data_IF_108335486856
#
_entry.id   IF_108335486856
#
_cell.length_a   1.000
_cell.length_b   1.000
_cell.length_c   1.000
_cell.angle_alpha   90.00
_cell.angle_beta   90.00
_cell.angle_gamma   90.00
#
_symmetry.space_group_name_H-M   'P 1'
#
loop_
_entity.id
_entity.type
_entity.pdbx_description
1 polymer ?
#
# COMPACT_ATOMS: atom_id res chain seq x y z
N UNK A 1 -0.43 0.88 4.32
CA UNK A 1 -1.06 -0.44 4.38
C UNK A 1 0.48 -1.35 5.11
N UNK A 2 1.66 -0.66 4.96
CA UNK A 2 2.62 -0.93 5.45
C UNK A 2 2.81 0.09 6.70
N UNK A 3 2.50 0.23 7.99
CA UNK A 3 3.07 1.93 8.73
C UNK A 3 4.05 2.18 9.04
N UNK A 4 4.75 0.79 9.30
CA UNK A 4 5.88 1.09 10.28
C UNK A 4 5.29 1.44 11.73
N UNK A 5 5.99 2.89 11.95
CA UNK A 5 5.88 3.96 13.01
C UNK A 5 4.32 5.27 12.46
N UNK A 6 3.89 4.70 11.50
CA UNK A 6 3.16 5.72 11.06
C UNK A 6 3.27 7.25 10.50
N UNK A 7 4.20 7.11 9.94
CA UNK A 7 5.42 8.08 9.55
C UNK A 7 4.86 8.97 8.17
N UNK A 8 4.36 7.99 7.41
CA UNK A 8 3.38 8.57 6.42
C UNK A 8 1.87 9.34 6.79
N UNK A 9 1.28 8.76 7.91
CA UNK A 9 -0.21 9.37 8.44
C UNK A 9 0.78 10.83 9.19
N UNK A 10 1.78 10.66 10.03
CA UNK A 10 1.90 11.83 10.64
C UNK A 10 2.35 13.05 9.49
N UNK A 11 2.90 12.93 8.34
CA UNK A 11 3.54 13.81 7.77
C UNK A 11 1.81 14.22 6.60
N UNK A 12 1.29 13.61 6.80
CA UNK A 12 0.07 13.99 5.76
C UNK A 12 -1.03 15.00 6.87
N UNK A 13 -0.66 14.88 8.11
CA UNK A 13 -1.48 15.55 9.18
C UNK A 13 -0.73 16.81 9.25
N UNK A 14 0.69 17.03 9.76
CA UNK A 14 1.98 17.95 9.47
C UNK A 14 1.80 18.75 8.71
N UNK A 15 1.45 18.50 6.98
CA UNK A 15 0.92 19.33 6.14
C UNK A 15 -0.89 19.68 6.26
N UNK A 16 -1.44 19.39 7.04
CA UNK A 16 -2.74 19.93 7.04
C UNK A 16 -3.37 19.69 5.77
N UNK A 17 -3.40 18.06 5.45
CA UNK A 17 -4.25 17.59 4.04
C UNK A 17 -5.62 17.64 4.80
N UNK A 18 -6.59 17.52 4.09
CA UNK A 18 -7.96 17.27 4.75
C UNK A 18 -8.17 15.86 4.32
N UNK A 19 -7.54 14.64 4.77
CA UNK A 19 -7.12 13.24 5.16
C UNK A 19 -7.43 12.81 6.06
N UNK A 20 -8.07 11.82 6.11
CA UNK A 20 -7.87 10.00 7.69
C UNK A 20 -7.13 9.19 7.11
N UNK A 21 -6.43 8.56 7.45
CA UNK A 21 -5.33 7.80 7.32
C UNK A 21 -5.28 6.63 7.81
N UNK A 22 -5.91 5.63 7.73
CA UNK A 22 -5.82 4.09 8.45
C UNK A 22 -4.71 3.43 8.04
N UNK A 23 -3.75 3.19 9.54
CA UNK A 23 -2.31 2.86 9.69
C UNK A 23 -2.34 0.90 9.79
N UNK A 24 -2.04 0.35 8.71
CA UNK A 24 -1.80 -0.84 8.66
C UNK A 24 -0.50 -1.42 9.29
N UNK A 25 -0.38 -2.09 10.72
CA UNK A 25 0.69 -2.96 10.42
C UNK A 25 0.51 -4.28 10.73
N UNK A 26 1.14 -4.87 9.71
CA UNK A 26 1.64 -6.27 9.44
C UNK A 26 1.57 -6.89 10.91
N UNK A 27 1.21 -8.23 10.95
CA UNK A 27 1.44 -9.35 12.02
C UNK A 27 3.03 -10.16 11.52
N UNK A 28 3.36 -10.02 10.44
CA UNK A 28 4.51 -10.51 9.99
C UNK A 28 5.92 -9.68 10.80
N UNK A 29 5.37 -8.65 10.93
CA UNK A 29 6.48 -7.81 11.71
C UNK A 29 6.59 -6.99 13.18
N UNK A 30 7.49 -6.18 13.63
CA UNK A 30 7.09 -5.96 15.19
C UNK A 30 5.86 -5.14 15.58
N UNK A 31 4.81 -5.27 16.69
CA UNK A 31 3.81 -4.16 16.86
C UNK A 31 4.37 -2.77 17.09
N UNK A 32 4.12 -2.42 16.49
CA UNK A 32 4.04 -0.26 16.17
C UNK A 32 3.43 0.00 16.62
N UNK A 33 1.72 -0.28 16.59
CA UNK A 33 0.10 0.39 17.08
C UNK A 33 0.40 1.24 18.20
N UNK A 34 1.11 0.78 19.39
CA UNK A 34 1.07 1.46 20.69
C UNK A 34 1.86 2.76 20.10
N UNK A 35 2.72 2.94 19.63
CA UNK A 35 3.45 4.27 19.14
C UNK A 35 2.57 5.40 17.89
N UNK A 36 1.90 4.40 17.18
CA UNK A 36 0.41 5.28 16.58
C UNK A 36 -0.34 5.81 17.21
N UNK A 37 -0.71 5.32 18.21
CA UNK A 37 -2.14 5.20 19.10
C UNK A 37 -0.98 6.42 20.06
N UNK A 38 -0.62 6.43 20.44
CA UNK A 38 0.73 7.35 20.96
C UNK A 38 0.36 9.06 20.29
N UNK A 39 0.41 8.65 19.19
CA UNK A 39 0.61 10.25 18.49
C UNK A 39 -1.26 10.05 17.64
N UNK A 40 -1.92 9.90 18.54
CA UNK A 40 -3.47 10.33 18.24
C UNK A 40 -3.51 9.86 16.67
N UNK A 41 -2.70 9.06 15.72
CA UNK A 41 -3.17 8.67 14.81
C UNK A 41 -3.99 6.78 14.72
N UNK A 42 -5.14 7.32 13.85
CA UNK A 42 -5.45 5.62 13.55
C UNK A 42 -4.37 4.56 12.69
N UNK A 43 -5.21 3.20 13.94
CA UNK A 43 -4.48 2.32 13.08
C UNK A 43 -4.92 0.87 13.41
N UNK A 44 -4.17 0.08 12.73
CA UNK A 44 -4.83 -1.53 12.79
C UNK A 44 -3.87 -2.65 12.69
N UNK A 45 -3.57 -3.51 13.29
CA UNK A 45 -3.36 -4.43 12.99
C UNK A 45 -3.86 -5.73 12.31
N UNK A 46 -3.30 -6.27 11.15
CA UNK A 46 -4.10 -7.09 10.03
C UNK A 46 -2.78 -8.01 9.44
N UNK A 47 -3.27 -8.98 8.95
CA UNK A 47 -2.63 -10.42 8.27
C UNK A 47 -3.30 -10.42 6.74
N UNK A 48 -2.26 -9.94 5.86
CA UNK A 48 -2.16 -9.34 4.36
C UNK A 48 -2.62 -10.69 3.56
N UNK A 49 -2.52 -11.63 4.31
CA UNK A 49 -2.54 -13.50 3.67
C UNK A 49 -4.38 -13.60 3.81
N UNK A 50 -5.04 -12.39 4.51
CA UNK A 50 -6.42 -12.95 4.73
C UNK A 50 -7.04 -11.68 4.54
N UNK A 51 -8.38 -11.17 4.12
CA UNK A 51 -8.98 -10.56 3.82
C UNK A 51 -9.34 -9.62 4.77
N UNK A 52 -9.19 -8.41 4.57
CA UNK A 52 -9.06 -6.90 4.95
C UNK A 52 -10.81 -6.85 5.81
N UNK A 53 -10.72 -6.61 6.70
CA UNK A 53 -12.31 -6.60 7.50
C UNK A 53 -12.63 -4.93 7.25
N UNK A 54 -13.18 -4.52 6.05
CA UNK A 54 -13.20 -3.23 5.55
C UNK A 54 -14.46 -3.17 4.30
N UNK A 55 -15.30 -2.36 4.12
CA UNK A 55 -16.05 -2.57 2.75
C UNK A 55 -15.24 -2.32 1.54
N UNK A 56 -15.99 -3.14 0.22
CA UNK A 56 -14.95 -2.84 -1.10
C UNK A 56 -14.99 -1.13 -1.17
N UNK A 57 -13.92 -0.44 -1.83
CA UNK A 57 -13.94 0.87 -2.21
C UNK A 57 -14.50 1.69 -1.38
N UNK A 58 -13.52 1.53 -0.23
CA UNK A 58 -13.52 2.26 0.85
C UNK A 58 -12.72 3.49 0.64
N UNK A 59 -11.13 3.06 0.30
CA UNK A 59 -10.68 4.01 0.07
C UNK A 59 -9.82 4.74 -1.40
N UNK A 60 -9.15 6.22 -1.42
CA UNK A 60 -9.51 6.57 -2.88
C UNK A 60 -7.51 6.47 -2.52
N UNK A 61 -7.14 5.96 -1.98
CA UNK A 61 -5.72 6.04 -1.79
C UNK A 61 -4.77 5.27 -1.18
N UNK A 62 -4.12 4.23 -1.62
CA UNK A 62 -3.44 3.25 -1.28
C UNK A 62 -2.16 3.53 -1.32
N UNK A 63 -1.02 2.93 -0.03
CA UNK A 63 0.52 3.40 0.44
C UNK A 63 0.68 2.34 0.54
N UNK A 64 1.62 1.50 -0.04
CA UNK A 64 2.38 0.38 0.44
C UNK A 64 3.89 0.20 0.17
N UNK A 65 4.67 0.00 1.47
CA UNK A 65 6.25 0.31 1.33
C UNK A 65 6.57 -0.89 1.94
N UNK A 66 7.33 -1.83 1.41
CA UNK A 66 7.77 -2.97 1.74
C UNK A 66 6.78 -3.99 1.80
N UNK A 67 5.58 -3.66 1.65
CA UNK A 67 4.25 -5.22 2.10
C UNK A 67 5.23 -6.31 1.66
N UNK A 68 5.21 -6.18 0.04
CA UNK A 68 5.20 -7.50 -0.31
C UNK A 68 6.64 -8.33 -0.51
N UNK A 69 7.62 -7.35 -0.27
CA UNK A 69 9.11 -8.34 0.12
C UNK A 69 8.98 -9.17 1.52
N UNK A 70 7.94 -8.32 2.10
CA UNK A 70 8.50 -9.24 3.11
C UNK A 70 6.68 -10.21 3.32
N UNK A 71 5.76 -10.27 3.15
CA UNK A 71 4.77 -10.83 2.86
C UNK A 71 5.03 -11.87 1.42
N UNK A 72 5.72 -12.07 1.10
CA UNK A 72 5.59 -12.98 -0.07
C UNK A 72 6.25 -14.55 0.53
N UNK A 73 6.78 -14.04 1.37
CA UNK A 73 6.73 -15.62 1.96
C UNK A 73 6.10 -15.97 2.80
N UNK A 74 4.70 -15.52 2.82
CA UNK A 74 3.83 -16.18 3.65
C UNK A 74 2.47 -16.47 3.06
N UNK A 75 2.29 -15.66 1.88
CA UNK A 75 1.36 -15.55 0.87
C UNK A 75 1.83 -15.04 -0.13
N UNK A 76 0.80 -15.56 -1.34
CA UNK A 76 0.81 -14.64 -3.01
C UNK A 76 0.71 -13.45 -3.00
N UNK A 77 1.63 -12.30 -3.66
CA UNK A 77 1.29 -11.36 -3.96
C UNK A 77 0.31 -10.83 -4.66
N UNK A 78 -0.53 -11.92 -5.82
CA UNK A 78 -1.56 -11.68 -6.49
C UNK A 78 -2.94 -11.80 -5.67
N UNK A 79 -2.60 -12.25 -4.21
CA UNK A 79 -3.86 -12.35 -2.95
C UNK A 79 -3.92 -11.04 -2.11
N UNK A 80 -2.85 -10.65 -2.35
CA UNK A 80 -2.72 -9.08 -1.51
C UNK A 80 -3.34 -7.53 -2.61
N UNK A 81 -2.69 -7.89 -4.06
CA UNK A 81 -3.09 -6.99 -4.74
C UNK A 81 -4.82 -7.33 -4.88
N UNK A 82 -5.78 -8.24 -5.14
CA UNK A 82 -6.67 -8.55 -5.01
C UNK A 82 -7.23 -7.64 -4.24
N UNK A 83 -7.03 -7.87 -2.73
CA UNK A 83 -7.45 -7.37 -1.88
C UNK A 83 -7.49 -5.57 -1.80
N UNK A 84 -6.36 -5.19 -2.03
CA UNK A 84 -6.08 -3.95 -2.52
C UNK A 84 -6.80 -3.36 -3.57
N UNK A 85 -7.37 -4.03 -4.65
CA UNK A 85 -8.25 -4.11 -5.64
C UNK A 85 -9.45 -3.97 -5.07
N UNK A 86 -10.23 -4.65 -3.78
CA UNK A 86 -11.56 -4.56 -3.26
C UNK A 86 -11.86 -3.60 -2.76
N UNK A 87 -10.26 -3.11 -1.73
CA UNK A 87 -10.70 -1.77 -0.87
C UNK A 87 -10.26 -0.38 -1.97
N UNK A 88 -10.26 -0.19 -2.95
CA UNK A 88 -10.27 0.76 -3.50
C UNK A 88 -10.97 1.34 -4.88
N UNK A 89 -11.20 2.18 -4.23
CA UNK A 89 -12.24 2.61 -5.45
C UNK A 89 -11.87 2.98 -6.70
N UNK A 90 -12.80 2.81 -7.57
CA UNK A 90 -12.51 2.91 -8.71
C UNK A 90 -12.11 4.27 -9.09
N UNK A 91 -10.81 4.79 -9.99
CA UNK A 91 -10.58 6.19 -10.09
C UNK A 91 -9.39 6.62 -8.94
N UNK A 92 -9.64 5.46 -7.53
CA UNK A 92 -8.20 5.73 -7.13
C UNK A 92 -7.16 5.06 -7.45
N UNK A 93 -6.03 6.17 -6.59
CA UNK A 93 -4.63 5.77 -6.99
C UNK A 93 -3.64 4.39 -5.99
N UNK A 94 -2.59 3.86 -6.21
CA UNK A 94 -2.00 2.87 -5.17
C UNK A 94 -0.37 3.28 -5.39
N UNK A 95 0.19 3.52 -4.24
CA UNK A 95 1.77 3.98 -4.58
C UNK A 95 2.00 2.81 -3.73
N UNK A 96 3.38 1.93 -4.41
CA UNK A 96 4.14 1.00 -3.86
C UNK A 96 5.37 0.94 -4.34
N UNK A 97 6.09 1.22 -3.19
CA UNK A 97 7.63 1.21 -2.83
C UNK A 97 7.61 -0.03 -2.35
N UNK A 98 8.76 -0.66 -3.70
CA UNK A 98 9.35 -2.23 -2.56
C UNK A 98 10.79 -2.66 -3.86
N UNK A 99 11.62 -3.49 -3.29
CA UNK A 99 12.95 -3.77 -4.15
C UNK A 99 12.39 -4.08 -5.28
N UNK A 100 13.18 -3.77 -6.19
CA UNK A 100 13.39 -3.68 -7.66
C UNK A 100 13.22 -5.78 -7.70
N UNK A 101 13.80 -6.42 -7.02
CA UNK A 101 13.30 -7.76 -7.56
C UNK A 101 11.80 -8.39 -7.39
N UNK A 102 11.16 -7.56 -6.98
CA UNK A 102 9.62 -7.95 -6.60
C UNK A 102 8.50 -6.95 -7.56
N UNK A 103 9.52 -5.98 -8.34
CA UNK A 103 8.77 -4.90 -9.26
C UNK A 103 8.09 -5.46 -10.51
N UNK A 104 8.44 -6.22 -10.96
CA UNK A 104 8.89 -6.25 -12.65
C UNK A 104 6.56 -7.60 -12.24
N UNK A 105 7.08 -8.68 -11.24
CA UNK A 105 5.91 -9.17 -10.66
C UNK A 105 4.82 -8.64 -10.48
N UNK A 106 5.02 -7.74 -9.42
CA UNK A 106 3.55 -6.66 -8.78
C UNK A 106 2.88 -5.70 -10.22
N UNK A 107 3.73 -5.56 -11.21
CA UNK A 107 3.68 -4.78 -12.18
C UNK A 107 2.69 -5.69 -13.28
N UNK A 108 3.15 -6.80 -13.65
CA UNK A 108 2.61 -7.75 -14.21
C UNK A 108 1.21 -7.81 -13.80
N UNK A 109 1.15 -8.25 -12.31
CA UNK A 109 -0.59 -8.37 -11.88
C UNK A 109 -0.84 -7.35 -11.87
N UNK A 110 -0.76 -6.16 -11.22
CA UNK A 110 -1.36 -4.79 -11.74
C UNK A 110 -2.28 -4.65 -13.30
N UNK A 111 -0.92 -4.86 -14.13
CA UNK A 111 -1.79 -4.76 -15.27
C UNK A 111 -2.62 -5.66 -15.90
N UNK A 112 -2.62 -6.73 -15.44
CA UNK A 112 -3.03 -8.12 -15.79
C UNK A 112 -4.71 -7.65 -15.23
N UNK A 113 -4.47 -6.92 -13.57
CA UNK A 113 -6.12 -6.33 -13.19
C UNK A 113 -6.55 -5.00 -13.84
N UNK A 114 -6.01 -4.60 -14.84
CA UNK A 114 -6.62 -3.35 -15.50
C UNK A 114 -5.99 -1.92 -15.23
N UNK A 115 -5.51 -2.25 -14.01
CA UNK A 115 -4.24 -0.93 -13.51
C UNK A 115 -3.48 0.24 -14.48
N UNK A 116 -3.73 0.97 -14.49
CA UNK A 116 -2.50 1.92 -15.35
C UNK A 116 -1.47 1.95 -14.78
N UNK A 117 -0.42 1.50 -14.87
CA UNK A 117 1.29 1.15 -13.76
C UNK A 117 2.02 2.57 -14.50
N UNK A 118 2.69 3.13 -14.17
CA UNK A 118 3.59 3.52 -13.77
C UNK A 118 4.98 3.61 -13.03
N UNK A 119 6.00 3.02 -13.35
CA UNK A 119 7.27 3.16 -12.89
C UNK A 119 8.15 4.26 -12.07
N UNK A 120 8.51 5.00 -11.33
CA UNK A 120 9.29 6.28 -11.41
C UNK A 120 10.51 5.20 -9.90
N UNK A 121 11.74 6.42 -10.14
CA UNK A 121 12.43 6.04 -9.38
C UNK A 121 12.45 7.05 -8.40
N UNK A 122 13.29 6.54 -7.30
CA UNK A 122 12.95 7.24 -5.89
C UNK A 122 14.55 8.51 -5.86
N UNK A 123 14.11 8.77 -4.89
CA UNK A 123 14.67 10.00 -4.83
C UNK A 123 16.28 9.85 -4.44
N UNK A 124 16.86 8.50 -4.12
CA UNK A 124 18.20 8.17 -4.40
C UNK A 124 18.61 7.95 -5.52
N UNK A 125 17.87 7.83 -6.26
CA UNK A 125 18.36 7.43 -8.02
C UNK A 125 18.05 6.70 -8.66
N UNK A 126 18.50 6.57 -9.73
CA UNK A 126 18.44 5.45 -10.74
C UNK A 126 19.08 3.86 -10.17
N UNK A 127 20.18 3.86 -9.26
CA UNK A 127 20.99 2.78 -8.78
C UNK A 127 20.09 2.56 -7.36
N UNK A 128 19.17 2.88 -7.03
CA UNK A 128 18.63 2.48 -5.63
C UNK A 128 18.31 1.61 -5.50
N UNK A 129 18.17 0.57 -5.18
CA UNK A 129 17.68 -1.09 -4.34
C UNK A 129 15.73 -1.05 -4.45
N UNK A 130 15.30 0.06 -3.84
CA UNK A 130 13.79 0.69 -4.49
C UNK A 130 13.41 1.40 -5.36
N UNK A 131 11.86 0.44 -5.99
CA UNK A 131 11.33 1.85 -6.94
C UNK A 131 10.09 2.26 -6.48
N UNK A 132 9.49 2.98 -6.96
CA UNK A 132 7.99 3.28 -6.63
C UNK A 132 7.26 3.16 -8.25
N UNK A 133 6.29 2.45 -7.68
CA UNK A 133 4.97 2.20 -8.73
C UNK A 133 3.93 2.53 -8.71
N UNK A 134 3.57 3.64 -9.27
CA UNK A 134 2.16 4.36 -9.47
C UNK A 134 1.35 3.59 -10.03
N UNK A 135 0.55 3.19 -9.74
CA UNK A 135 -1.27 2.92 -9.95
C UNK A 135 -2.43 3.19 -9.94
N UNK A 136 -3.35 3.51 -11.19
CA UNK A 136 -4.46 4.00 -11.18
C UNK A 136 -5.17 2.91 -11.90
N UNK A 137 -6.48 2.82 -10.61
CA UNK A 137 -7.85 2.03 -11.16
C UNK A 137 -8.70 2.39 -11.84
N UNK A 138 -8.53 2.65 -13.07
CA UNK A 138 -9.70 2.69 -14.37
C UNK A 138 -11.04 2.42 -13.17
N UNK A 139 -11.74 3.96 -13.99
CA UNK A 139 -13.04 3.26 -14.31
C UNK A 139 -13.76 2.64 -14.93
N UNK A 140 -14.57 1.90 -14.51
CA UNK A 140 -15.33 0.57 -15.40
C UNK A 140 -15.85 1.71 -16.37
N UNK A 141 -15.72 0.90 -17.79
CA UNK A 141 -16.55 1.88 -19.03
C UNK A 141 -17.74 1.69 -18.86
N UNK A 142 -18.82 2.79 -18.76
CA UNK A 142 -19.97 2.73 -19.07
C UNK A 142 -20.12 1.66 -20.21
#
# INVERSE_FOLDING_TARGET
MRAGFGGFAAALNDHKLDCWVLSVVPISGPNTLPVIYDRGLLGVMHDWCEPFDTYPRTYDFLHASGLFSVERKRCEMSTILLEMDRILRPGGRAYIRETIDVMDEIQEITKAMGWRTSLRDTSEGPHSSYRILTCEKRLPRA
#
